data_IF_891028329980
#
_entry.id   IF_891028329980
#
_cell.length_a   1.000
_cell.length_b   1.000
_cell.length_c   1.000
_cell.angle_alpha   90.00
_cell.angle_beta   90.00
_cell.angle_gamma   90.00
#
_symmetry.space_group_name_H-M   'P 1'
#
loop_
_entity.id
_entity.type
_entity.pdbx_description
1 polymer ?
#
# COMPACT_ATOMS: atom_id res chain seq x y z
N UNK A 1 -22.03 21.44 14.10
CA UNK A 1 -22.51 20.44 13.08
C UNK A 1 -20.97 19.78 11.97
N UNK A 2 -20.91 18.61 12.33
CA UNK A 2 -19.78 17.43 12.12
C UNK A 2 -18.53 17.91 12.54
N UNK A 3 -18.21 17.32 13.63
CA UNK A 3 -17.07 16.40 14.23
C UNK A 3 -17.47 14.63 14.04
N UNK A 4 -16.51 14.63 12.87
CA UNK A 4 -16.22 13.28 12.38
C UNK A 4 -14.74 13.27 12.53
N UNK A 5 -13.33 13.58 13.09
CA UNK A 5 -12.63 12.93 13.56
C UNK A 5 -12.37 11.45 13.23
N UNK A 6 -12.09 11.10 12.17
CA UNK A 6 -11.70 9.65 11.89
C UNK A 6 -10.74 9.23 12.66
N UNK A 7 -11.09 8.46 13.81
CA UNK A 7 -10.32 7.65 14.76
C UNK A 7 -9.39 6.86 13.52
N UNK A 8 -7.72 6.98 13.54
CA UNK A 8 -7.26 6.43 12.22
C UNK A 8 -6.48 5.61 13.28
N UNK A 9 -7.16 4.69 14.26
CA UNK A 9 -6.72 3.35 14.35
C UNK A 9 -6.02 2.78 13.23
N UNK A 10 -5.50 2.72 12.39
CA UNK A 10 -4.66 1.87 11.50
C UNK A 10 -4.37 0.51 11.87
N UNK A 11 -5.11 -0.55 12.35
CA UNK A 11 -5.46 -2.03 13.00
C UNK A 11 -5.31 -2.90 11.93
N UNK A 12 -3.94 -3.12 12.35
CA UNK A 12 -3.87 -4.82 11.40
C UNK A 12 -5.25 -5.99 11.76
N UNK A 13 -5.31 -6.25 10.29
CA UNK A 13 -6.79 -6.89 10.38
C UNK A 13 -5.96 -8.55 10.14
N UNK A 14 -5.22 -9.35 10.46
CA UNK A 14 -4.20 -10.11 10.22
C UNK A 14 -4.37 -10.59 8.49
N UNK A 15 -4.63 -9.65 7.46
CA UNK A 15 -4.66 -10.05 6.47
C UNK A 15 -3.19 -9.17 5.75
N UNK A 16 -2.39 -10.55 5.59
CA UNK A 16 -1.60 -10.19 4.69
C UNK A 16 -1.50 -9.60 2.97
N UNK A 17 -0.65 -8.10 2.59
CA UNK A 17 -1.10 -7.52 1.53
C UNK A 17 0.16 -7.13 0.88
N UNK A 18 0.04 -7.25 -0.53
CA UNK A 18 1.25 -7.19 -1.08
C UNK A 18 1.28 -5.82 -1.77
N UNK A 19 1.63 -4.88 -2.16
CA UNK A 19 1.12 -3.40 -2.82
C UNK A 19 2.56 -3.83 -3.92
N UNK A 20 2.30 -3.98 -5.20
CA UNK A 20 3.73 -3.78 -6.29
C UNK A 20 3.17 -2.57 -7.17
N UNK A 21 4.35 -1.87 -7.91
CA UNK A 21 3.96 -0.79 -8.74
C UNK A 21 5.14 -0.98 -9.48
N UNK A 22 4.27 -0.31 -10.52
CA UNK A 22 5.58 0.19 -11.94
C UNK A 22 5.10 1.81 -12.06
N UNK A 23 6.20 2.70 -11.75
CA UNK A 23 5.61 4.02 -12.17
C UNK A 23 6.95 4.11 -12.94
N UNK A 24 7.05 4.88 -14.05
CA UNK A 24 8.62 5.06 -14.74
C UNK A 24 9.02 6.54 -14.03
N UNK A 25 10.32 6.86 -14.71
CA UNK A 25 11.44 8.00 -14.11
C UNK A 25 10.91 8.85 -14.33
N UNK A 26 9.62 9.51 -15.40
CA UNK A 26 9.07 10.47 -15.19
C UNK A 26 8.48 11.04 -14.44
N UNK A 27 8.12 10.06 -13.63
CA UNK A 27 6.41 10.14 -12.08
C UNK A 27 7.91 9.80 -11.37
N UNK A 28 8.50 9.84 -10.71
CA UNK A 28 9.54 9.72 -9.74
C UNK A 28 9.14 10.36 -8.17
N UNK A 29 8.53 11.44 -8.18
CA UNK A 29 8.31 12.36 -7.53
C UNK A 29 6.50 11.41 -6.90
N UNK A 30 5.78 11.06 -7.65
CA UNK A 30 4.77 10.12 -7.29
C UNK A 30 5.00 9.36 -6.95
N UNK A 31 6.00 8.29 -7.23
CA UNK A 31 6.48 7.39 -6.85
C UNK A 31 7.18 7.11 -5.13
N UNK A 32 7.87 8.40 -5.08
CA UNK A 32 8.52 8.72 -3.63
C UNK A 32 7.01 9.10 -2.61
N UNK A 33 6.14 9.74 -2.87
CA UNK A 33 5.06 10.10 -2.58
C UNK A 33 4.40 8.62 -1.86
N UNK A 34 4.10 7.83 -2.68
CA UNK A 34 3.32 6.25 -2.45
C UNK A 34 4.12 5.54 -1.86
N UNK A 35 5.51 5.49 -1.38
CA UNK A 35 6.41 4.82 -0.33
C UNK A 35 6.40 5.36 0.22
N UNK A 36 6.59 7.00 1.04
CA UNK A 36 6.21 7.26 1.65
C UNK A 36 4.41 7.03 2.59
N UNK A 37 3.74 7.12 2.00
CA UNK A 37 2.25 6.57 2.27
C UNK A 37 2.19 4.87 2.94
N UNK A 38 2.47 4.10 2.48
CA UNK A 38 2.85 2.99 2.49
C UNK A 38 3.20 2.44 3.80
N UNK A 39 4.99 3.30 4.14
CA UNK A 39 5.29 3.95 5.31
C UNK A 39 4.16 4.39 6.47
N UNK A 40 3.37 5.45 6.11
CA UNK A 40 2.78 5.74 6.88
C UNK A 40 1.81 4.55 7.56
N UNK A 41 0.62 3.91 6.55
CA UNK A 41 0.22 2.68 6.14
C UNK A 41 0.63 1.84 7.20
N UNK A 42 2.08 1.73 7.19
CA UNK A 42 2.53 0.38 8.37
C UNK A 42 3.11 -0.73 7.49
N UNK A 43 3.32 -0.24 5.99
CA UNK A 43 4.05 -1.42 5.39
C UNK A 43 5.04 -1.30 4.85
N UNK A 44 5.99 -2.37 5.22
CA UNK A 44 7.17 -2.72 4.86
C UNK A 44 8.26 -3.22 3.16
N UNK A 45 9.19 -2.55 3.40
CA UNK A 45 9.68 -2.46 1.84
C UNK A 45 10.28 -4.42 1.65
N UNK A 46 9.71 -5.12 0.62
CA UNK A 46 9.65 -6.39 0.57
C UNK A 46 11.47 -6.40 -0.47
N UNK A 47 11.30 -5.49 -1.87
CA UNK A 47 11.57 -5.36 -2.90
C UNK A 47 11.53 -4.31 -3.53
N UNK A 48 12.81 -3.95 -4.12
CA UNK A 48 12.15 -2.66 -5.01
C UNK A 48 10.63 -2.19 -5.99
N UNK A 49 9.83 -1.49 -5.39
CA UNK A 49 8.36 -1.00 -5.75
C UNK A 49 7.70 -2.59 -5.06
N UNK A 50 7.84 -3.71 -4.24
CA UNK A 50 6.93 -4.00 -3.97
C UNK A 50 7.08 -4.03 -2.27
N UNK A 51 6.23 -4.19 -1.45
CA UNK A 51 5.63 -3.47 -0.59
C UNK A 51 4.50 -4.72 0.47
N UNK A 52 4.83 -5.12 1.55
CA UNK A 52 4.02 -6.00 2.74
C UNK A 52 3.61 -5.34 3.98
N UNK A 53 2.28 -5.28 4.08
CA UNK A 53 1.93 -5.04 5.40
C UNK A 53 0.16 -5.98 5.62
N UNK A 54 -0.25 -5.60 7.07
CA UNK A 54 -1.44 -6.32 7.14
C UNK A 54 -2.41 -5.42 7.87
N UNK A 55 -2.21 -4.24 7.35
CA UNK A 55 -2.92 -2.97 7.75
C UNK A 55 -3.79 -2.53 6.41
N UNK A 56 -5.37 -2.89 6.50
CA UNK A 56 -6.12 -2.44 5.23
C UNK A 56 -5.86 -0.68 4.90
N UNK A 57 -5.54 -0.61 3.59
CA UNK A 57 -5.02 0.48 3.31
C UNK A 57 -6.03 1.37 3.14
N UNK A 58 -6.55 2.53 3.89
CA UNK A 58 -7.87 3.63 3.91
C UNK A 58 -8.07 4.20 2.56
N UNK A 59 -9.43 4.79 2.47
CA UNK A 59 -9.90 5.29 1.39
C UNK A 59 -9.74 6.36 0.76
N UNK A 60 -9.27 6.82 1.88
CA UNK A 60 -8.12 8.47 1.40
C UNK A 60 -6.73 8.28 0.35
N UNK A 61 -6.13 6.71 1.08
CA UNK A 61 -5.26 6.10 -0.05
C UNK A 61 -5.45 5.80 -1.75
N UNK A 62 -6.87 5.62 -1.32
CA UNK A 62 -7.46 5.26 -2.42
C UNK A 62 -7.67 6.12 -3.50
N UNK A 63 -8.79 6.89 -3.11
CA UNK A 63 -8.66 8.49 -3.47
C UNK A 63 -7.81 8.81 -3.86
N UNK A 64 -6.46 9.12 -3.06
CA UNK A 64 -5.09 9.91 -3.37
C UNK A 64 -4.35 9.33 -4.92
N UNK A 65 -4.54 8.06 -4.73
CA UNK A 65 -3.92 7.33 -6.15
C UNK A 65 -4.72 7.43 -7.52
N UNK A 66 -6.14 7.81 -7.44
CA UNK A 66 -6.83 7.95 -8.74
C UNK A 66 -6.64 9.48 -8.73
N UNK A 67 -6.34 10.24 -7.97
CA UNK A 67 -6.07 12.02 -8.27
C UNK A 67 -4.43 12.13 -8.24
N UNK A 68 -3.83 10.85 -7.97
CA UNK A 68 -2.43 11.27 -8.83
C UNK A 68 -2.33 10.32 -10.53
N UNK A 69 -3.51 9.64 -10.77
CA UNK A 69 -3.44 9.08 -11.82
C UNK A 69 -2.59 7.50 -11.81
N UNK A 70 -2.60 7.07 -10.66
CA UNK A 70 -1.49 6.19 -10.65
C UNK A 70 -2.19 4.60 -10.06
N UNK A 71 -3.49 4.64 -10.17
CA UNK A 71 -4.42 3.47 -9.90
C UNK A 71 -4.26 2.23 -11.07
N UNK A 72 -3.67 2.57 -12.03
CA UNK A 72 -3.60 1.50 -13.23
C UNK A 72 -2.47 0.83 -13.45
N UNK A 73 -1.54 1.65 -12.47
CA UNK A 73 0.05 1.20 -12.34
C UNK A 73 0.38 0.44 -10.81
N UNK A 74 -0.60 0.54 -9.73
CA UNK A 74 -0.45 -0.22 -8.46
C UNK A 74 -1.09 -1.23 -8.26
N UNK A 75 -0.87 -2.44 -8.13
CA UNK A 75 -1.54 -3.62 -7.94
C UNK A 75 -1.73 -3.48 -6.27
N UNK A 76 -2.46 -4.38 -5.66
CA UNK A 76 -3.01 -4.84 -4.48
C UNK A 76 -3.43 -6.14 -4.24
N UNK A 77 -2.41 -6.93 -3.98
CA UNK A 77 -3.28 -8.35 -3.58
C UNK A 77 -3.06 -8.83 -2.20
N UNK A 78 -4.05 -9.93 -2.06
CA UNK A 78 -3.86 -10.68 -0.81
C UNK A 78 -3.20 -12.09 -0.49
N UNK A 79 -2.01 -11.61 0.49
CA UNK A 79 -1.26 -13.09 0.41
C UNK A 79 -2.04 -14.04 1.12
N UNK A 80 -2.52 -15.36 0.76
CA UNK A 80 -3.76 -16.18 1.04
C UNK A 80 -2.21 -17.62 1.96
N UNK A 81 -1.24 -18.06 1.67
CA UNK A 81 -0.46 -18.86 1.32
C UNK A 81 1.23 -18.46 1.23
N UNK A 82 2.23 -19.27 1.90
CA UNK A 82 3.35 -18.93 1.48
C UNK A 82 3.57 -19.41 0.75
N UNK A 83 5.05 -19.13 -0.78
CA UNK A 83 5.32 -20.01 -1.87
C UNK A 83 6.08 -20.98 -1.25
N UNK A 84 6.42 -21.68 -2.37
CA UNK A 84 7.22 -22.92 -2.65
C UNK A 84 8.45 -23.08 -2.10
N UNK A 85 9.41 -21.72 -2.13
CA UNK A 85 10.54 -21.91 -1.92
C UNK A 85 10.97 -21.77 -0.27
N UNK A 86 10.19 -21.83 0.11
CA UNK A 86 10.30 -21.94 1.80
C UNK A 86 10.19 -23.46 2.15
N UNK A 87 10.51 -24.47 1.14
CA UNK A 87 10.82 -25.64 1.76
C UNK A 87 12.16 -25.59 2.62
N UNK A 88 12.39 -25.71 3.93
CA UNK A 88 13.36 -26.24 4.66
C UNK A 88 12.68 -27.47 5.27
#
# INVERSE_FOLDING_TARGET
MAEQKHDRTLRADGQKRLVCFDIPERDRAKRQWLRGELIVCGYRQLQKSVWIGEIPLPQDFIEALDALELRGRVHVLRVESEGTLNRS
#
